data_IF_854068537714
#
_entry.id   IF_854068537714
#
_cell.length_a   1.000
_cell.length_b   1.000
_cell.length_c   1.000
_cell.angle_alpha   90.00
_cell.angle_beta   90.00
_cell.angle_gamma   90.00
#
_symmetry.space_group_name_H-M   'P 1'
#
loop_
_entity.id
_entity.type
_entity.pdbx_description
1 polymer ?
#
# COMPACT_ATOMS: atom_id res chain seq x y z
N UNK A 1 39.81 -17.32 -9.24
CA UNK A 1 38.89 -18.05 -8.66
C UNK A 1 37.81 -16.91 -9.32
N UNK A 2 37.02 -16.99 -10.11
CA UNK A 2 35.86 -16.30 -10.62
C UNK A 2 34.27 -16.39 -9.67
N UNK A 3 34.59 -15.53 -8.70
CA UNK A 3 33.65 -15.54 -7.70
C UNK A 3 32.56 -14.57 -8.16
N UNK A 4 32.54 -13.98 -9.58
CA UNK A 4 31.18 -13.53 -9.94
C UNK A 4 30.89 -14.54 -11.52
N UNK A 5 29.79 -15.21 -11.42
CA UNK A 5 29.22 -15.93 -11.99
C UNK A 5 28.36 -15.15 -12.80
N UNK A 6 28.05 -15.54 -13.88
CA UNK A 6 26.80 -14.29 -15.29
C UNK A 6 25.81 -14.25 -14.51
N UNK A 7 25.25 -15.31 -13.58
CA UNK A 7 23.89 -15.58 -12.94
C UNK A 7 24.29 -14.37 -11.36
N UNK A 8 25.23 -14.43 -10.90
CA UNK A 8 25.38 -13.15 -9.78
C UNK A 8 25.02 -11.52 -10.46
N UNK A 9 26.06 -11.86 -11.36
CA UNK A 9 25.95 -10.68 -12.36
C UNK A 9 24.42 -9.62 -12.48
N UNK A 10 23.82 -10.80 -13.61
CA UNK A 10 22.92 -10.54 -13.97
C UNK A 10 21.40 -10.45 -12.46
N UNK A 11 21.62 -11.05 -11.42
CA UNK A 11 20.81 -10.99 -10.46
C UNK A 11 21.00 -9.47 -9.87
N UNK A 12 22.11 -8.96 -9.62
CA UNK A 12 22.88 -7.47 -8.87
C UNK A 12 22.69 -6.51 -10.01
N UNK A 13 22.19 -6.67 -11.46
CA UNK A 13 21.68 -5.86 -11.88
C UNK A 13 20.42 -5.59 -12.49
N UNK A 14 19.76 -6.37 -11.77
CA UNK A 14 18.54 -7.13 -12.18
C UNK A 14 17.63 -5.76 -11.83
N UNK A 15 17.27 -4.28 -12.56
CA UNK A 15 16.53 -3.14 -11.97
C UNK A 15 15.46 -3.77 -11.16
N UNK A 16 15.08 -3.87 -9.72
CA UNK A 16 14.34 -4.39 -9.25
C UNK A 16 12.99 -3.05 -9.73
N UNK A 17 11.89 -3.79 -10.18
CA UNK A 17 10.81 -3.00 -10.62
C UNK A 17 9.48 -3.37 -9.11
N UNK A 18 9.41 -2.48 -8.09
CA UNK A 18 9.67 -2.51 -6.81
C UNK A 18 8.20 -2.55 -6.89
N UNK A 19 7.75 -1.82 -8.14
CA UNK A 19 6.30 -1.48 -8.19
C UNK A 19 5.20 -3.11 -9.21
N UNK A 20 5.80 -3.72 -9.85
CA UNK A 20 5.55 -4.84 -10.62
C UNK A 20 5.46 -6.25 -9.79
N UNK A 21 6.39 -5.77 -8.14
CA UNK A 21 6.55 -7.70 -7.41
C UNK A 21 5.31 -6.89 -6.35
N UNK A 22 5.09 -5.37 -5.76
CA UNK A 22 4.05 -5.03 -5.38
C UNK A 22 2.45 -5.58 -5.36
N UNK A 23 2.06 -5.03 -7.06
CA UNK A 23 1.10 -5.17 -8.04
C UNK A 23 0.84 -6.96 -7.87
N UNK A 24 2.09 -7.96 -7.87
CA UNK A 24 2.13 -9.35 -8.14
C UNK A 24 1.56 -9.80 -6.72
N UNK A 25 1.99 -9.39 -5.82
CA UNK A 25 1.71 -9.18 -4.06
C UNK A 25 0.45 -9.43 -3.58
N UNK A 26 0.07 -8.46 -4.60
CA UNK A 26 -1.75 -7.77 -3.91
C UNK A 26 -2.40 -8.72 -4.80
N UNK A 27 -2.50 -8.96 -6.25
CA UNK A 27 -3.05 -10.03 -7.03
C UNK A 27 -3.09 -11.60 -6.64
N UNK A 28 -1.62 -11.94 -5.68
CA UNK A 28 -1.81 -13.05 -4.96
C UNK A 28 -2.30 -13.17 -3.79
N UNK A 29 -2.82 -11.76 -2.79
CA UNK A 29 -3.52 -12.10 -1.70
C UNK A 29 -4.76 -12.25 -2.03
N UNK A 30 -5.93 -11.55 -3.27
CA UNK A 30 -7.00 -11.73 -3.84
C UNK A 30 -7.37 -12.90 -4.55
N UNK A 31 -6.27 -13.79 -4.82
CA UNK A 31 -6.49 -15.24 -5.42
C UNK A 31 -6.53 -16.01 -4.18
N UNK A 32 -5.28 -16.12 -3.45
CA UNK A 32 -5.04 -17.28 -2.25
C UNK A 32 -5.16 -16.69 -0.65
N UNK A 33 -5.72 -17.45 0.32
CA UNK A 33 -5.72 -17.55 1.16
C UNK A 33 -3.89 -17.45 1.48
N UNK A 34 -3.25 -16.61 2.61
CA UNK A 34 -2.43 -17.01 3.41
C UNK A 34 -2.53 -16.85 5.17
N UNK A 35 -2.05 -17.52 5.11
CA UNK A 35 -2.30 -17.68 6.82
C UNK A 35 -1.40 -16.56 7.98
N UNK A 36 -1.10 -15.81 8.88
CA UNK A 36 -0.20 -15.23 9.87
C UNK A 36 1.19 -15.19 9.33
N UNK A 37 1.65 -17.03 9.77
CA UNK A 37 3.21 -17.16 9.95
C UNK A 37 3.31 -17.25 8.06
N UNK A 38 2.89 -17.17 6.92
CA UNK A 38 3.14 -16.83 6.17
C UNK A 38 3.49 -15.11 5.53
N UNK A 39 3.77 -14.43 6.48
CA UNK A 39 3.93 -13.01 5.90
C UNK A 39 4.88 -12.29 5.71
N UNK A 40 5.91 -12.92 6.20
CA UNK A 40 7.03 -12.67 5.58
C UNK A 40 8.14 -13.46 4.45
N UNK A 41 7.23 -14.19 4.20
CA UNK A 41 7.31 -15.45 2.54
C UNK A 41 6.56 -14.60 1.64
N UNK A 42 5.41 -13.98 1.97
CA UNK A 42 4.40 -13.23 1.10
C UNK A 42 5.49 -12.43 0.72
N UNK A 43 5.55 -11.48 1.78
CA UNK A 43 5.89 -10.01 1.26
C UNK A 43 7.10 -9.19 1.79
N UNK A 44 7.68 -8.59 1.31
CA UNK A 44 9.28 -8.04 1.89
C UNK A 44 8.91 -6.95 3.08
N UNK A 45 9.71 -6.40 3.91
CA UNK A 45 9.52 -5.25 4.96
C UNK A 45 8.98 -4.20 3.74
N UNK A 46 10.08 -3.82 2.68
CA UNK A 46 9.89 -2.83 2.33
C UNK A 46 8.64 -2.72 1.37
N UNK A 47 7.79 -3.83 1.38
CA UNK A 47 6.58 -3.80 0.18
C UNK A 47 5.26 -3.80 1.51
N UNK A 48 5.44 -3.49 2.48
CA UNK A 48 4.58 -3.81 3.55
C UNK A 48 3.53 -3.06 3.36
N UNK A 49 3.83 -1.21 3.10
CA UNK A 49 3.15 -0.30 2.98
C UNK A 49 2.30 0.08 1.83
N UNK A 50 3.28 -0.33 0.61
CA UNK A 50 2.44 -0.42 -0.68
C UNK A 50 1.55 -1.75 -1.12
N UNK A 51 1.55 -2.38 -0.86
CA UNK A 51 0.95 -3.45 -0.40
C UNK A 51 -0.43 -3.76 0.37
N UNK A 52 -0.54 -2.73 1.47
CA UNK A 52 -1.59 -2.28 2.30
C UNK A 52 -2.47 -1.36 1.25
N UNK A 53 -1.37 -0.54 1.33
CA UNK A 53 -2.43 0.90 0.13
C UNK A 53 -3.38 -0.04 -1.26
N UNK A 54 -2.44 -1.13 -2.17
CA UNK A 54 -3.23 -1.69 -2.89
C UNK A 54 -3.94 -2.98 -2.91
N UNK A 55 -3.95 -3.22 -1.53
CA UNK A 55 -5.13 -3.76 -1.10
C UNK A 55 -6.30 -3.02 -0.89
N UNK A 56 -6.20 -1.84 -0.18
CA UNK A 56 -7.05 -1.12 -0.46
C UNK A 56 -7.97 -0.25 -1.26
N UNK A 57 -7.12 0.25 -2.57
CA UNK A 57 -7.50 0.58 -3.19
C UNK A 57 -8.17 -0.67 -4.42
N UNK A 58 -7.98 -1.62 -4.61
CA UNK A 58 -8.63 -2.63 -5.54
C UNK A 58 -9.44 -3.50 -4.70
N UNK A 59 -9.47 -3.17 -3.19
CA UNK A 59 -10.95 -4.66 -3.06
C UNK A 59 -12.65 -4.01 -3.60
N UNK A 60 -12.43 -2.72 -3.72
CA UNK A 60 -13.47 -2.18 -4.15
C UNK A 60 -13.83 -2.87 -5.15
N UNK A 61 -12.94 -2.94 -6.54
CA UNK A 61 -13.39 -3.96 -7.60
C UNK A 61 -13.87 -5.11 -7.39
N UNK A 62 -12.93 -5.64 -6.80
CA UNK A 62 -13.37 -7.02 -6.05
C UNK A 62 -14.68 -7.47 -5.71
N UNK A 63 -15.22 -6.44 -4.69
CA UNK A 63 -16.18 -6.33 -4.09
C UNK A 63 -18.03 -5.85 -4.70
N UNK A 64 -17.31 -4.98 -5.99
CA UNK A 64 -18.80 -4.38 -6.34
C UNK A 64 -19.54 -4.90 -7.07
N UNK A 65 -19.23 -6.49 -7.65
CA UNK A 65 -20.30 -8.05 -8.16
C UNK A 65 -20.97 -8.61 -7.24
N UNK A 66 -20.70 -7.89 -5.76
CA UNK A 66 -21.38 -8.63 -4.69
C UNK A 66 -22.40 -7.65 -4.12
N UNK A 67 -23.20 -8.22 -3.75
CA UNK A 67 -24.48 -7.58 -3.19
C UNK A 67 -24.72 -6.29 -2.29
N UNK A 68 -25.04 -5.66 -2.32
CA UNK A 68 -24.55 -4.22 -1.71
C UNK A 68 -25.01 -4.16 -0.30
N UNK A 69 -25.73 -5.07 -0.03
CA UNK A 69 -26.17 -5.36 1.48
C UNK A 69 -25.11 -6.23 2.29
N UNK A 70 -24.45 -6.89 1.70
CA UNK A 70 -23.23 -7.52 1.80
C UNK A 70 -21.63 -7.32 1.86
N UNK A 71 -21.40 -6.72 0.73
CA UNK A 71 -20.22 -5.75 0.48
C UNK A 71 -19.74 -5.16 1.05
N UNK A 72 -21.05 -4.03 1.63
CA UNK A 72 -21.05 -2.57 2.10
C UNK A 72 -20.35 -2.68 4.10
N UNK A 73 -21.34 -3.76 4.31
CA UNK A 73 -20.93 -4.30 5.81
C UNK A 73 -19.45 -4.85 5.61
N UNK A 74 -19.06 -5.04 4.80
CA UNK A 74 -18.00 -6.18 4.36
C UNK A 74 -16.72 -5.26 4.43
N UNK A 75 -16.67 -4.44 3.54
CA UNK A 75 -15.80 -3.08 3.16
C UNK A 75 -15.48 -2.01 4.48
N UNK A 76 -17.10 -1.61 5.33
CA UNK A 76 -16.75 -1.10 6.75
C UNK A 76 -15.84 -1.66 7.49
N UNK A 77 -16.14 -3.05 8.01
CA UNK A 77 -14.78 -3.59 8.49
C UNK A 77 -13.38 -3.80 8.16
N UNK A 78 -13.19 -3.59 6.83
CA UNK A 78 -12.67 -3.91 6.42
C UNK A 78 -11.31 -2.16 6.51
N UNK A 79 -12.65 -0.95 6.12
CA UNK A 79 -11.68 -0.28 6.87
C UNK A 79 -11.76 0.18 8.25
N UNK A 80 -12.22 -0.11 8.81
CA UNK A 80 -11.93 -0.21 10.57
C UNK A 80 -10.47 -1.03 10.52
N UNK A 81 -10.30 -2.02 10.29
CA UNK A 81 -9.03 -2.45 10.53
C UNK A 81 -7.91 -1.56 9.61
N UNK A 82 -7.97 -1.28 8.36
CA UNK A 82 -6.81 0.03 8.02
C UNK A 82 -6.86 0.80 9.07
N UNK A 83 -7.99 1.61 9.69
CA UNK A 83 -7.76 2.66 10.73
C UNK A 83 -6.98 2.06 11.53
N UNK A 84 -7.36 1.31 12.03
CA UNK A 84 -6.92 0.54 13.67
C UNK A 84 -5.13 0.66 12.73
N UNK A 85 -4.83 0.20 11.90
CA UNK A 85 -3.16 -0.15 11.66
C UNK A 85 -2.62 1.21 11.17
N UNK A 86 -3.43 2.14 10.69
CA UNK A 86 -2.79 3.12 10.61
C UNK A 86 -2.66 4.12 11.71
N UNK A 87 -3.42 4.00 12.62
CA UNK A 87 -3.42 4.54 14.02
C UNK A 87 -2.08 4.09 14.48
N UNK A 88 -1.68 2.72 14.59
CA UNK A 88 -0.48 1.68 15.04
C UNK A 88 0.60 2.36 14.05
N UNK A 89 0.46 2.52 12.97
CA UNK A 89 2.03 3.29 12.09
C UNK A 89 2.11 4.51 12.97
N UNK A 90 0.89 5.55 13.16
CA UNK A 90 1.41 7.07 13.94
C UNK A 90 2.12 6.78 14.99
N UNK A 91 1.56 5.38 15.95
CA UNK A 91 2.35 5.35 17.49
C UNK A 91 3.92 5.19 16.74
N UNK A 92 3.93 4.18 16.02
CA UNK A 92 5.13 3.70 15.84
C UNK A 92 6.21 4.84 15.37
N UNK A 93 5.73 5.62 14.48
CA UNK A 93 6.15 6.87 14.34
C UNK A 93 6.67 7.87 15.00
N UNK A 94 5.66 8.31 15.86
CA UNK A 94 6.06 9.51 16.84
C UNK A 94 6.99 8.93 18.21
N UNK A 95 6.54 7.35 18.60
CA UNK A 95 7.62 6.35 19.74
C UNK A 95 8.57 5.84 19.27
N UNK A 96 9.01 6.35 17.82
CA UNK A 96 10.18 4.89 17.25
C UNK A 96 10.08 3.38 17.87
N UNK A 97 8.47 2.96 17.91
CA UNK A 97 8.71 1.78 18.38
C UNK A 97 8.40 0.87 17.14
N UNK A 98 9.35 0.77 16.31
CA UNK A 98 9.43 -0.18 14.82
C UNK A 98 8.60 -1.59 14.93
N UNK A 99 8.68 -2.41 15.98
CA UNK A 99 8.45 -3.69 16.07
C UNK A 99 7.04 -3.53 15.58
N UNK A 100 5.97 -2.46 16.27
CA UNK A 100 4.79 -2.41 15.58
C UNK A 100 3.99 -2.82 13.72
N UNK A 101 5.06 -2.26 13.48
CA UNK A 101 5.20 -2.16 11.95
C UNK A 101 5.25 -3.25 11.30
N UNK A 102 5.56 -4.32 11.91
CA UNK A 102 4.89 -5.60 11.41
C UNK A 102 3.28 -6.23 11.72
N UNK A 103 2.80 -5.51 12.90
CA UNK A 103 1.80 -5.60 13.37
C UNK A 103 0.61 -5.14 12.37
N UNK A 104 1.27 -3.47 12.22
CA UNK A 104 0.00 -2.66 11.17
C UNK A 104 -0.22 -3.08 9.66
N UNK A 105 1.36 -3.84 9.10
CA UNK A 105 1.08 -4.12 7.82
C UNK A 105 0.33 -5.75 8.06
N UNK A 106 0.56 -6.69 8.98
CA UNK A 106 -0.31 -7.85 9.34
C UNK A 106 -1.57 -7.90 8.79
N UNK A 107 -2.27 -6.63 9.60
CA UNK A 107 -3.65 -6.04 10.03
C UNK A 107 -4.48 -5.65 8.83
N UNK A 108 -3.47 -4.82 8.06
CA UNK A 108 -3.79 -4.19 6.74
C UNK A 108 -3.93 -5.35 5.76
N UNK A 109 -3.29 -6.28 5.52
CA UNK A 109 -2.59 -7.10 4.62
C UNK A 109 -3.72 -8.46 4.96
N UNK A 110 -3.02 -9.25 6.11
CA UNK A 110 -3.21 -11.14 6.09
C UNK A 110 -4.64 -10.56 7.11
N UNK A 111 -5.09 -10.05 8.07
CA UNK A 111 -6.18 -9.91 8.27
C UNK A 111 -7.48 -9.52 7.60
N UNK A 112 -7.17 -8.83 6.33
CA UNK A 112 -8.08 -8.93 5.65
C UNK A 112 -8.08 -9.62 4.50
N UNK A 113 -7.37 -10.00 4.29
CA UNK A 113 -7.17 -11.28 3.28
C UNK A 113 -7.94 -12.59 3.59
N UNK A 114 -7.73 -12.90 5.07
CA UNK A 114 -8.16 -13.76 6.06
C UNK A 114 -10.18 -13.55 5.68
N UNK A 115 -10.06 -12.15 6.60
CA UNK A 115 -12.01 -11.65 6.27
C UNK A 115 -12.68 -12.48 5.00
N UNK A 116 -11.67 -11.75 3.98
CA UNK A 116 -12.47 -11.58 2.83
C UNK A 116 -12.47 -13.84 1.81
N UNK A 117 -11.15 -14.07 2.54
CA UNK A 117 -11.21 -15.39 1.90
C UNK A 117 -12.26 -15.90 2.79
N UNK A 118 -12.88 -15.98 4.21
CA UNK A 118 -13.82 -16.28 4.66
C UNK A 118 -15.23 -16.03 4.52
N UNK A 119 -15.44 -14.70 4.44
CA UNK A 119 -16.93 -14.06 3.49
C UNK A 119 -17.53 -14.57 2.62
N UNK A 120 -16.48 -14.83 1.41
CA UNK A 120 -16.75 -15.26 0.09
C UNK A 120 -16.26 -16.28 -0.46
N UNK A 121 -16.52 -17.34 -0.33
CA UNK A 121 -16.53 -18.47 -0.42
C UNK A 121 -16.53 -18.97 -2.30
N UNK A 122 -17.22 -18.62 -3.12
CA UNK A 122 -17.35 -18.84 -4.50
C UNK A 122 -16.60 -17.18 -5.07
N UNK A 123 -15.07 -17.15 -5.50
CA UNK A 123 -14.70 -16.30 -6.11
C UNK A 123 -14.40 -16.38 -7.16
N UNK A 124 -14.74 -15.53 -7.80
CA UNK A 124 -14.26 -15.36 -9.48
C UNK A 124 -12.89 -14.67 -9.54
N UNK A 125 -11.42 -15.59 -9.93
CA UNK A 125 -10.42 -15.07 -10.09
C UNK A 125 -10.12 -13.78 -10.43
N UNK A 126 -9.35 -13.07 -9.61
CA UNK A 126 -8.95 -11.60 -9.75
C UNK A 126 -7.97 -11.37 -10.49
N UNK A 127 -8.59 -11.05 -12.15
CA UNK A 127 -7.22 -11.13 -12.76
C UNK A 127 -7.32 -9.88 -13.56
N UNK A 128 -7.58 -8.47 -13.29
CA UNK A 128 -7.55 -7.01 -13.76
C UNK A 128 -6.55 -6.91 -14.73
N UNK A 129 -6.58 -6.80 -15.73
CA UNK A 129 -5.94 -5.89 -16.47
C UNK A 129 -4.90 -4.94 -15.90
N UNK A 130 -5.27 -3.72 -15.31
CA UNK A 130 -4.32 -3.13 -14.30
C UNK A 130 -4.06 -3.18 -12.53
N UNK A 131 -3.97 -3.91 -11.63
CA UNK A 131 -3.73 -3.19 -10.30
C UNK A 131 -3.50 -1.68 -10.22
N UNK A 132 -5.27 -1.18 -10.24
CA UNK A 132 -4.69 0.69 -9.50
C UNK A 132 -3.67 0.64 -8.30
N UNK A 133 -2.75 1.57 -9.19
CA UNK A 133 -2.06 2.21 -7.89
C UNK A 133 -2.81 3.65 -7.11
N UNK A 134 -2.45 3.67 -5.79
CA UNK A 134 -3.48 4.73 -4.63
C UNK A 134 -2.39 5.78 -5.34
N UNK A 135 -3.92 6.93 -5.36
CA UNK A 135 -3.75 8.03 -5.87
C UNK A 135 -3.20 8.76 -4.43
N UNK A 136 -3.22 8.54 -3.30
CA UNK A 136 -3.22 8.98 -2.21
C UNK A 136 -1.14 9.60 -1.76
N UNK A 137 -0.34 8.53 -1.84
CA UNK A 137 0.90 8.70 -2.18
C UNK A 137 1.24 9.94 -3.08
N UNK A 138 0.45 9.89 -4.91
CA UNK A 138 0.50 11.16 -5.71
C UNK A 138 0.42 11.83 -5.20
N UNK A 139 -0.72 12.39 -4.64
CA UNK A 139 -1.82 13.49 -3.90
C UNK A 139 -0.94 14.38 -2.88
N UNK A 140 0.00 13.53 -2.05
CA UNK A 140 0.96 14.03 -1.05
C UNK A 140 2.14 14.83 -1.54
N UNK A 141 2.44 13.67 -2.41
CA UNK A 141 3.59 14.08 -3.00
C UNK A 141 3.50 15.16 -3.89
N UNK A 142 2.68 15.72 -4.59
CA UNK A 142 2.11 16.71 -5.34
C UNK A 142 2.19 18.09 -4.73
N UNK A 143 1.34 17.99 -3.66
CA UNK A 143 1.12 19.18 -2.41
C UNK A 143 2.27 19.42 -1.73
N UNK A 144 2.92 18.49 -1.32
CA UNK A 144 4.21 18.81 -0.87
C UNK A 144 5.45 18.87 -1.68
N UNK A 145 5.26 19.02 -3.32
CA UNK A 145 6.00 19.74 -3.69
C UNK A 145 5.59 21.31 -4.13
N UNK A 146 4.64 21.39 -4.23
CA UNK A 146 3.91 22.64 -4.35
C UNK A 146 4.21 23.38 -3.63
N UNK A 147 3.81 22.77 -2.18
CA UNK A 147 4.27 23.86 -0.55
C UNK A 147 6.05 24.09 -1.22
N UNK A 148 6.86 23.31 -1.42
CA UNK A 148 8.23 23.57 -1.27
C UNK A 148 8.05 24.73 -2.83
N UNK A 149 7.37 25.14 -3.53
CA UNK A 149 7.87 25.38 -4.86
C UNK A 149 7.23 26.91 -3.77
N UNK A 150 6.24 26.80 -3.84
CA UNK A 150 5.47 28.78 -3.28
C UNK A 150 6.45 28.57 -2.48
N UNK A 151 6.74 28.15 -1.25
CA UNK A 151 8.08 28.56 0.19
C UNK A 151 9.13 29.12 -0.75
N UNK A 152 9.92 28.50 -1.86
CA UNK A 152 11.12 29.43 -2.46
C UNK A 152 11.09 30.32 -3.65
N UNK A 153 9.45 30.21 -4.40
CA UNK A 153 9.09 31.95 -4.49
C UNK A 153 8.93 32.87 -3.43
N UNK A 154 8.15 32.58 -2.06
CA UNK A 154 8.21 33.85 -1.40
C UNK A 154 9.42 34.02 -1.00
N UNK A 155 10.53 33.14 -0.87
CA UNK A 155 12.03 33.76 -0.16
C UNK A 155 12.46 34.35 -1.28
N UNK A 156 12.24 33.80 -2.65
CA UNK A 156 13.02 34.98 -3.75
C UNK A 156 12.49 36.05 -4.06
N UNK A 157 10.94 36.12 -3.92
CA UNK A 157 10.51 37.62 -4.07
C UNK A 157 10.44 38.35 -2.55
N UNK A 158 10.82 37.99 -1.47
CA UNK A 158 11.10 38.31 -0.60
C UNK A 158 9.77 38.63 0.24
N UNK A 159 8.50 37.92 -0.15
CA UNK A 159 6.95 37.85 0.14
C UNK A 159 6.76 36.97 1.13
N UNK A 160 5.73 37.24 1.84
CA UNK A 160 4.56 36.03 2.49
C UNK A 160 4.11 35.38 1.90
N UNK A 161 3.24 34.05 2.21
CA UNK A 161 2.46 33.40 1.27
C UNK A 161 0.96 33.91 0.91
N UNK A 162 0.60 35.13 2.15
CA UNK A 162 -0.52 35.66 1.89
C UNK A 162 -0.54 36.75 0.43
N UNK A 163 0.49 37.31 1.03
CA UNK A 163 1.27 38.02 -0.50
C UNK A 163 0.87 37.81 -1.70
N UNK A 164 1.64 36.70 -1.90
CA UNK A 164 1.51 35.85 -3.22
C UNK A 164 0.59 35.49 -3.64
N UNK A 165 -0.81 35.06 -2.95
CA UNK A 165 -2.26 34.59 -3.38
C UNK A 165 -2.93 36.18 -3.57
N UNK A 166 -2.21 37.04 -2.81
CA UNK A 166 -3.26 38.78 -3.06
C UNK A 166 -3.13 39.31 -4.19
N UNK A 167 -1.58 38.69 -4.89
CA UNK A 167 -1.51 39.23 -6.39
C UNK A 167 -2.19 38.57 -7.72
#
# INVERSE_FOLDING_TARGET
>A
PDFFTEDLITNILRIKSYSDDTKKITKNLFNNYYTISQHNSVMNETDRTSVGLLWHENIIDVIDKIDKKVSIPFYISQLENICFADYIDRITFQKQIWQFNEMSSLIKTLKNNKMYHESFSQKQHYNPTETRFTKVLTKYSTEYNNSLFIQKLCQGLGMDKKDLFGF
#
